data_IF_348779557661
#
_entry.id   IF_348779557661
#
_cell.length_a   1.000
_cell.length_b   1.000
_cell.length_c   1.000
_cell.angle_alpha   90.00
_cell.angle_beta   90.00
_cell.angle_gamma   90.00
#
_symmetry.space_group_name_H-M   'P 1'
#
loop_
_entity.id
_entity.type
_entity.pdbx_description
1 polymer ?
#
# COMPACT_ATOMS: atom_id res chain seq x y z
N UNK A 1 -7.30 0.42 18.49
CA UNK A 1 -6.93 -0.24 17.09
C UNK A 1 -7.23 1.42 16.54
N UNK A 2 -7.33 2.17 15.76
CA UNK A 2 -7.03 3.23 15.25
C UNK A 2 -7.74 2.96 13.54
N UNK A 3 -8.76 3.87 13.27
CA UNK A 3 -8.87 3.97 11.52
C UNK A 3 -8.74 5.53 11.39
N UNK A 4 -8.63 5.47 10.04
CA UNK A 4 -8.57 7.27 10.01
C UNK A 4 -8.21 7.23 8.11
N UNK A 5 -8.95 7.89 7.83
CA UNK A 5 -8.65 8.22 5.86
C UNK A 5 -8.54 9.71 6.06
N UNK A 6 -7.54 9.73 5.07
CA UNK A 6 -7.75 11.30 4.40
C UNK A 6 -7.33 11.22 2.84
N UNK A 7 -7.17 12.37 2.39
CA UNK A 7 -7.18 12.94 0.85
C UNK A 7 -6.13 13.46 0.69
N UNK A 8 -5.50 13.03 -0.86
CA UNK A 8 -4.35 13.63 -0.93
C UNK A 8 -4.29 13.98 -2.45
N UNK A 9 -3.14 14.59 -2.67
CA UNK A 9 -3.20 15.46 -3.93
C UNK A 9 -1.82 14.34 -4.72
N UNK A 10 -1.36 13.38 -3.58
CA UNK A 10 -0.21 12.74 -4.39
C UNK A 10 -0.90 11.65 -5.19
N UNK A 11 -0.29 10.88 -6.16
CA UNK A 11 -0.38 9.83 -6.86
C UNK A 11 -0.56 8.52 -5.98
N UNK A 12 -1.10 7.78 -6.12
CA UNK A 12 -1.58 6.22 -5.51
C UNK A 12 -0.25 6.01 -5.62
N UNK A 13 1.16 5.58 -6.51
CA UNK A 13 2.43 5.27 -6.35
C UNK A 13 3.18 6.07 -5.16
N UNK A 14 3.44 7.25 -5.69
CA UNK A 14 3.68 8.08 -4.59
C UNK A 14 3.37 8.18 -3.06
N UNK A 15 1.98 7.79 -2.58
CA UNK A 15 1.93 7.76 -1.60
C UNK A 15 2.01 6.13 -1.05
N UNK A 16 2.38 5.30 -2.05
CA UNK A 16 2.50 3.97 -1.41
C UNK A 16 3.58 4.30 -0.91
N UNK A 17 5.11 4.43 -2.17
CA UNK A 17 6.18 5.00 -1.62
C UNK A 17 6.53 5.84 -0.01
N UNK A 18 5.71 7.32 0.04
CA UNK A 18 5.68 7.83 1.28
C UNK A 18 5.47 6.62 2.24
N UNK A 19 4.51 5.74 2.02
CA UNK A 19 3.77 5.63 3.48
C UNK A 19 4.96 4.20 3.71
N UNK A 20 5.28 3.74 2.46
CA UNK A 20 6.73 2.79 2.71
C UNK A 20 7.74 3.17 3.43
N UNK A 21 8.26 4.22 3.30
CA UNK A 21 9.88 4.85 3.74
C UNK A 21 9.11 5.48 5.21
N UNK A 22 8.45 5.74 5.71
CA UNK A 22 8.07 6.10 6.90
C UNK A 22 7.50 5.23 7.73
N UNK A 23 7.00 4.46 7.67
CA UNK A 23 6.44 3.00 8.26
C UNK A 23 8.16 2.11 8.86
N UNK A 24 8.67 1.97 7.86
CA UNK A 24 10.18 1.34 7.69
C UNK A 24 11.39 2.10 8.88
N UNK A 25 10.77 3.29 8.53
CA UNK A 25 11.85 4.40 9.37
C UNK A 25 11.82 4.35 11.20
N UNK A 26 10.22 4.18 10.90
CA UNK A 26 9.30 3.61 12.41
C UNK A 26 9.87 2.65 13.01
N UNK A 27 10.94 1.45 12.41
CA UNK A 27 10.41 0.22 12.89
C UNK A 27 9.77 -0.83 12.63
N UNK A 28 8.37 -0.59 11.32
CA UNK A 28 7.60 -1.90 11.19
C UNK A 28 8.19 -2.19 9.63
N UNK A 29 7.88 -4.03 9.54
CA UNK A 29 8.18 -4.00 8.15
C UNK A 29 7.52 -4.33 6.86
N UNK A 30 7.83 -3.93 5.85
CA UNK A 30 6.54 -4.32 4.67
C UNK A 30 6.95 -5.57 4.61
N UNK A 31 5.52 -6.18 5.04
CA UNK A 31 5.05 -7.94 4.94
C UNK A 31 4.65 -7.98 3.76
N UNK A 32 3.78 -7.57 3.12
CA UNK A 32 2.65 -7.74 1.99
C UNK A 32 2.52 -6.07 1.12
N UNK A 33 2.82 -6.28 -0.20
CA UNK A 33 1.52 -5.69 -1.03
C UNK A 33 0.69 -6.11 -1.90
N UNK A 34 -0.62 -5.47 -1.88
CA UNK A 34 -1.75 -6.04 -2.45
C UNK A 34 -2.12 -4.98 -3.90
N UNK A 35 -2.54 -5.38 -5.02
CA UNK A 35 -3.18 -4.96 -6.08
C UNK A 35 -4.99 -5.53 -5.71
N UNK A 36 -5.58 -4.63 -5.52
CA UNK A 36 -7.33 -5.22 -5.95
C UNK A 36 -7.42 -4.70 -6.94
N UNK A 37 -8.41 -5.53 -7.95
CA UNK A 37 -8.45 -4.85 -8.94
C UNK A 37 -10.25 -5.54 -9.46
N UNK A 38 -10.65 -4.79 -10.57
CA UNK A 38 -11.66 -4.76 -11.48
C UNK A 38 -12.01 -5.29 -12.61
N UNK A 39 -12.60 -6.12 -13.30
CA UNK A 39 -12.61 -6.34 -14.18
C UNK A 39 -14.38 -7.33 -15.22
N UNK A 40 -14.61 -7.80 -16.32
CA UNK A 40 -15.23 -8.18 -16.60
C UNK A 40 -16.09 -9.49 -15.98
N UNK A 41 -15.12 -10.29 -15.29
CA UNK A 41 -15.94 -11.02 -14.61
C UNK A 41 -15.55 -11.44 -12.81
N UNK A 42 -15.82 -9.85 -12.59
CA UNK A 42 -15.62 -9.49 -11.39
C UNK A 42 -14.20 -9.03 -10.61
N UNK A 43 -13.81 -9.72 -9.68
CA UNK A 43 -13.04 -8.98 -8.91
C UNK A 43 -11.81 -9.78 -8.73
N UNK A 44 -10.18 -9.18 -8.66
CA UNK A 44 -9.30 -10.08 -8.76
C UNK A 44 -8.60 -9.27 -7.91
N UNK A 45 -7.54 -10.34 -6.83
CA UNK A 45 -6.52 -9.33 -5.88
C UNK A 45 -4.95 -10.08 -6.07
N UNK A 46 -3.84 -9.40 -6.41
CA UNK A 46 -2.35 -9.70 -6.58
C UNK A 46 -1.87 -9.38 -5.61
N UNK A 47 -1.20 -10.49 -4.59
CA UNK A 47 -0.47 -10.25 -3.82
C UNK A 47 0.76 -10.49 -4.13
N UNK A 48 1.86 -9.67 -2.93
CA UNK A 48 3.66 -9.61 -3.50
C UNK A 48 3.69 -9.61 -1.87
N UNK A 49 4.49 -10.68 -1.49
CA UNK A 49 5.15 -10.84 -0.49
C UNK A 49 6.17 -9.55 0.18
N UNK A 50 6.25 -8.90 1.11
CA UNK A 50 7.71 -7.73 0.63
C UNK A 50 8.60 -8.36 1.67
N UNK A 51 9.32 -8.19 0.97
CA UNK A 51 11.01 -8.22 1.92
C UNK A 51 12.28 -8.41 1.30
N UNK A 52 12.59 -9.25 0.52
CA UNK A 52 14.10 -10.68 0.47
C UNK A 52 13.98 -11.33 -0.50
N UNK A 53 14.26 -11.78 -1.41
CA UNK A 53 14.42 -13.02 -2.22
C UNK A 53 15.19 -13.97 -0.92
N UNK A 54 14.86 -15.22 -0.78
CA UNK A 54 15.45 -15.45 -0.48
C UNK A 54 17.51 -15.99 -0.94
N UNK A 55 18.12 -15.77 -0.23
CA UNK A 55 19.34 -15.70 -0.36
C UNK A 55 20.39 -14.43 -1.03
N UNK A 56 20.10 -14.11 -2.27
CA UNK A 56 21.14 -12.81 -2.58
C UNK A 56 20.78 -11.18 -2.41
N UNK A 57 19.20 -11.24 -3.37
CA UNK A 57 18.69 -9.99 -3.77
C UNK A 57 17.75 -9.26 -3.01
N UNK A 58 17.58 -8.34 -2.32
CA UNK A 58 16.07 -7.59 -2.68
C UNK A 58 15.65 -7.66 -3.43
N UNK A 59 14.28 -6.99 -3.60
CA UNK A 59 13.45 -6.89 -4.80
C UNK A 59 12.61 -5.75 -3.82
N UNK A 60 11.96 -4.87 -4.55
CA UNK A 60 11.06 -3.82 -4.35
C UNK A 60 9.47 -4.70 -4.94
N UNK A 61 9.17 -5.06 -3.51
CA UNK A 61 7.72 -5.70 -3.52
C UNK A 61 6.48 -4.73 -4.47
N UNK A 62 6.64 -2.91 -4.14
CA UNK A 62 5.49 -2.10 -4.80
C UNK A 62 6.30 -2.56 -6.45
N UNK A 63 6.99 -2.69 -6.87
CA UNK A 63 7.63 -2.05 -8.13
C UNK A 63 6.92 -3.69 -8.92
N UNK A 64 7.40 -5.00 -8.47
CA UNK A 64 6.68 -6.07 -8.33
C UNK A 64 5.07 -6.34 -8.69
N UNK A 65 4.70 -5.71 -7.66
CA UNK A 65 3.57 -5.46 -7.69
C UNK A 65 2.31 -4.33 -9.09
N UNK A 66 3.04 -3.38 -9.32
CA UNK A 66 2.85 -2.31 -10.50
C UNK A 66 3.07 -3.19 -11.57
N UNK A 67 4.13 -3.94 -11.83
CA UNK A 67 4.50 -4.98 -12.74
C UNK A 67 3.58 -6.15 -13.41
N UNK A 68 3.29 -6.46 -12.90
CA UNK A 68 1.95 -7.51 -12.35
C UNK A 68 0.31 -6.95 -12.71
N UNK A 69 0.48 -6.22 -12.14
CA UNK A 69 -0.99 -4.41 -12.43
C UNK A 69 -0.90 -4.55 -13.71
N UNK A 70 -0.18 -4.41 -14.08
CA UNK A 70 0.05 -3.29 -15.84
C UNK A 70 -0.11 -5.02 -16.43
N UNK A 71 0.19 -6.12 -16.19
CA UNK A 71 0.25 -6.97 -17.36
C UNK A 71 -1.39 -7.93 -17.07
N UNK A 72 -1.94 -7.88 -15.55
CA UNK A 72 -3.43 -7.77 -15.80
C UNK A 72 -4.01 -6.94 -16.61
N UNK A 73 -3.86 -5.50 -16.75
CA UNK A 73 -4.65 -4.92 -17.28
C UNK A 73 -4.24 -4.93 -19.03
N UNK A 74 -2.87 -5.06 -19.39
CA UNK A 74 -3.40 -5.42 -21.01
C UNK A 74 -3.26 -6.74 -21.25
N UNK A 75 -3.34 -7.72 -20.09
CA UNK A 75 -3.56 -8.83 -21.18
C UNK A 75 -5.06 -9.92 -20.71
N UNK A 76 -5.58 -9.08 -19.74
CA UNK A 76 -7.04 -10.18 -19.10
C UNK A 76 -8.03 -8.18 -18.97
N UNK A 77 -7.37 -7.21 -19.23
CA UNK A 77 -8.41 -6.09 -19.44
C UNK A 77 -9.14 -5.47 -17.42
N UNK A 78 -8.19 -6.36 -16.65
CA UNK A 78 -8.03 -5.47 -15.13
C UNK A 78 -7.85 -4.38 -15.39
N UNK A 79 -8.62 -3.39 -14.30
CA UNK A 79 -8.32 -2.50 -13.65
C UNK A 79 -8.23 -2.13 -12.06
N UNK A 80 -7.25 -1.10 -11.58
CA UNK A 80 -6.61 -1.40 -10.46
C UNK A 80 -7.82 -0.32 -9.61
N UNK A 81 -8.32 -0.86 -8.78
CA UNK A 81 -9.35 -0.36 -7.59
C UNK A 81 -8.60 0.32 -6.56
N UNK A 82 -7.96 -0.23 -6.23
CA UNK A 82 -6.79 0.18 -4.76
C UNK A 82 -5.87 -0.60 -4.62
N UNK A 83 -4.70 0.15 -3.86
CA UNK A 83 -3.67 -0.99 -3.46
C UNK A 83 -3.40 -0.41 -1.79
N UNK A 84 -3.30 -1.98 -1.32
CA UNK A 84 -3.02 -2.07 -0.07
C UNK A 84 -1.14 -2.22 0.48
N UNK A 85 -0.85 -1.61 1.38
CA UNK A 85 0.64 -2.00 2.02
C UNK A 85 0.43 -3.11 3.53
N UNK A 86 0.57 -3.75 3.92
CA UNK A 86 0.62 -4.10 5.19
C UNK A 86 1.86 -4.25 6.18
N UNK A 87 2.08 -3.79 7.28
CA UNK A 87 3.42 -3.34 7.66
C UNK A 87 3.07 -4.51 9.28
N UNK A 88 4.15 -4.97 9.98
CA UNK A 88 4.44 -5.63 11.13
C UNK A 88 5.61 -5.11 11.50
N UNK A 89 5.09 -5.52 13.00
CA UNK A 89 6.19 -5.20 13.77
C UNK A 89 5.70 -5.89 15.40
N UNK A 90 7.02 -6.30 16.39
CA UNK A 90 6.30 -6.98 17.79
C UNK A 90 5.30 -6.70 18.07
N UNK A 91 4.82 -5.78 18.32
CA UNK A 91 3.82 -5.32 19.16
C UNK A 91 2.41 -4.83 18.35
N UNK A 92 2.72 -5.30 17.48
CA UNK A 92 1.01 -4.15 16.68
C UNK A 92 1.45 -4.48 14.94
N UNK A 93 0.37 -3.90 14.34
CA UNK A 93 0.68 -3.56 12.83
C UNK A 93 0.57 -2.24 12.14
N UNK A 94 0.53 -1.83 10.94
CA UNK A 94 -0.77 -0.82 10.36
C UNK A 94 -0.81 -1.59 8.77
N UNK A 95 -2.15 -1.10 8.48
CA UNK A 95 -2.57 -1.02 7.38
C UNK A 95 -2.91 -0.14 6.34
N UNK A 96 -2.12 -0.02 5.27
CA UNK A 96 -1.95 1.21 4.49
C UNK A 96 -3.35 0.60 3.13
N UNK A 97 -4.14 1.35 3.13
CA UNK A 97 -5.28 1.38 1.81
C UNK A 97 -5.08 2.51 0.83
N UNK A 98 -4.86 2.64 -0.23
CA UNK A 98 -4.81 3.98 -1.16
C UNK A 98 -5.64 3.84 -2.11
N UNK A 99 -6.58 4.55 -2.39
CA UNK A 99 -7.25 4.36 -3.65
C UNK A 99 -6.92 4.72 -4.87
N UNK A 100 -7.83 4.35 -5.79
CA UNK A 100 -6.74 4.61 -6.96
C UNK A 100 -8.08 5.64 -7.89
N UNK A 101 -8.24 6.51 -7.06
CA UNK A 101 -9.38 7.49 -7.60
C UNK A 101 -8.44 9.10 -7.40
N UNK A 102 -9.13 9.97 -7.70
CA UNK A 102 -8.54 11.52 -7.91
C UNK A 102 -9.84 12.42 -7.19
N UNK A 103 -9.53 12.97 -6.23
CA UNK A 103 -8.55 12.69 -5.08
C UNK A 103 -8.16 11.33 -4.83
N UNK A 104 -6.54 10.56 -4.06
CA UNK A 104 -6.00 9.76 -3.59
C UNK A 104 -6.56 9.69 -2.36
N UNK A 105 -7.45 8.35 -2.32
CA UNK A 105 -7.75 8.70 -0.65
C UNK A 105 -7.07 7.13 0.18
N UNK A 106 -6.55 7.75 1.53
CA UNK A 106 -5.62 6.82 1.62
C UNK A 106 -6.21 6.20 3.56
N UNK A 107 -6.95 5.43 3.60
CA UNK A 107 -7.31 4.75 4.36
C UNK A 107 -6.04 3.75 5.56
N UNK A 108 -6.02 4.29 6.88
CA UNK A 108 -5.27 3.61 7.47
C UNK A 108 -5.74 2.88 8.63
N UNK A 109 -5.44 2.14 8.68
CA UNK A 109 -5.98 0.95 10.73
C UNK A 109 -4.33 0.46 10.90
N UNK A 110 -4.55 0.86 12.75
CA UNK A 110 -3.38 0.32 12.76
C UNK A 110 -3.67 -0.28 14.84
N UNK A 111 -3.21 -1.00 14.79
CA UNK A 111 -3.07 -1.67 16.12
C UNK A 111 -1.42 -1.19 16.59
N UNK A 112 -1.25 -0.94 17.58
CA UNK A 112 -0.23 0.12 18.25
C UNK A 112 0.82 0.80 18.28
N UNK A 113 0.52 1.39 16.60
CA UNK A 113 1.07 2.74 15.99
C UNK A 113 0.23 3.57 15.54
N UNK A 114 -0.98 4.18 16.79
CA UNK A 114 -1.66 5.26 16.22
C UNK A 114 -1.08 6.84 16.33
N UNK A 115 0.05 6.63 17.36
CA UNK A 115 0.45 8.40 16.74
C UNK A 115 1.39 7.82 15.08
N UNK A 116 2.54 7.23 15.29
CA UNK A 116 2.90 7.07 13.95
C UNK A 116 1.72 7.15 12.51
N UNK A 117 0.74 6.35 12.95
CA UNK A 117 -0.26 6.98 11.74
C UNK A 117 -0.98 8.05 11.60
N UNK A 118 -1.25 8.81 12.79
CA UNK A 118 -1.19 10.74 12.68
C UNK A 118 -0.66 11.51 12.08
N UNK A 119 0.49 11.09 12.55
CA UNK A 119 1.56 12.05 12.27
C UNK A 119 2.00 11.36 10.62
N UNK A 120 1.88 10.66 9.90
CA UNK A 120 2.11 9.86 8.82
C UNK A 120 0.68 10.71 7.61
N UNK A 121 -0.22 10.71 8.27
CA UNK A 121 -2.11 11.18 7.80
C UNK A 121 -1.56 12.76 8.10
N UNK A 122 -0.80 13.43 8.86
CA UNK A 122 -0.84 14.55 8.84
C UNK A 122 0.29 15.45 7.84
N UNK A 123 1.55 14.91 7.34
CA UNK A 123 2.37 14.78 6.54
C UNK A 123 1.91 14.71 5.36
N UNK A 124 0.70 14.14 4.72
CA UNK A 124 0.50 14.13 3.50
C UNK A 124 -0.26 15.40 2.78
N UNK A 125 0.13 15.72 1.77
CA UNK A 125 -0.95 16.88 1.33
C UNK A 125 -1.87 16.84 1.08
N UNK A 126 -2.68 17.76 1.84
CA UNK A 126 -4.49 17.78 1.59
C UNK A 126 -4.81 18.34 0.25
N UNK A 127 -5.74 17.54 -0.50
CA UNK A 127 -6.23 17.53 -1.50
C UNK A 127 -7.48 18.36 -1.47
#
# INVERSE_FOLDING_TARGET
MLRLSVKTKLSPLQTLDRASKYFEENGLALVETISHLHGKGGFAEIRVSGGKLVGKAEYDSKLVLDELTNDARSKFGFEPVSFGLHFHAPLGHVDVTVSNEKPVEVSLDSVEYDAQVKQFANKLPKA
#
